data_IF_814378313302
#
_entry.id   IF_814378313302
#
_cell.length_a   1.000
_cell.length_b   1.000
_cell.length_c   1.000
_cell.angle_alpha   90.00
_cell.angle_beta   90.00
_cell.angle_gamma   90.00
#
_symmetry.space_group_name_H-M   'P 1'
#
loop_
_entity.id
_entity.type
_entity.pdbx_description
1 polymer ?
#
# COMPACT_ATOMS: atom_id res chain seq x y z
N UNK A 1 22.05 -3.32 19.25
CA UNK A 1 23.44 -4.08 19.74
C UNK A 1 24.31 -2.99 20.83
N UNK A 2 23.73 -1.57 20.75
CA UNK A 2 24.90 -0.26 21.23
C UNK A 2 25.21 -1.23 22.97
N UNK A 3 24.09 -2.27 23.58
CA UNK A 3 24.22 -2.25 24.77
C UNK A 3 25.30 -3.38 24.86
N UNK A 4 26.09 -3.95 23.91
CA UNK A 4 26.96 -4.78 23.70
C UNK A 4 26.41 -6.32 23.16
N UNK A 5 25.03 -6.76 22.85
CA UNK A 5 24.61 -7.96 23.32
C UNK A 5 24.46 -8.20 21.90
N UNK A 6 24.65 -9.75 21.14
CA UNK A 6 24.19 -9.93 19.39
C UNK A 6 22.87 -10.15 19.58
N UNK A 7 22.58 -10.22 18.25
CA UNK A 7 21.78 -10.34 17.71
C UNK A 7 21.25 -11.64 17.60
N UNK A 8 21.68 -13.42 17.84
CA UNK A 8 20.90 -13.99 18.35
C UNK A 8 20.21 -13.89 20.12
N UNK A 9 21.19 -13.14 20.91
CA UNK A 9 20.46 -12.82 22.11
C UNK A 9 19.21 -12.23 22.09
N UNK A 10 19.06 -11.06 21.25
CA UNK A 10 18.17 -10.15 20.83
C UNK A 10 16.99 -11.06 20.68
N UNK A 11 17.23 -11.84 19.25
CA UNK A 11 16.33 -12.70 19.01
C UNK A 11 15.74 -13.89 19.66
N UNK A 12 16.64 -14.37 20.63
CA UNK A 12 16.36 -15.20 21.52
C UNK A 12 15.26 -14.48 22.63
N UNK A 13 15.61 -13.39 23.15
CA UNK A 13 14.51 -13.03 23.80
C UNK A 13 13.13 -12.33 23.29
N UNK A 14 13.11 -11.51 21.88
CA UNK A 14 11.99 -11.08 21.44
C UNK A 14 11.27 -11.90 20.04
N UNK A 15 11.87 -12.89 19.96
CA UNK A 15 10.87 -14.19 18.91
C UNK A 15 11.41 -14.08 17.39
N UNK A 16 12.27 -12.81 16.89
CA UNK A 16 12.65 -12.81 15.39
C UNK A 16 13.36 -13.11 15.23
N UNK A 17 13.85 -13.71 14.03
CA UNK A 17 15.17 -14.81 14.07
C UNK A 17 16.68 -13.91 13.90
N UNK A 18 17.26 -14.07 13.99
CA UNK A 18 18.85 -13.19 13.79
C UNK A 18 18.89 -12.32 12.82
N UNK A 19 18.29 -13.13 11.28
CA UNK A 19 18.86 -12.22 10.68
C UNK A 19 17.87 -11.05 9.98
N UNK A 20 16.40 -11.66 10.79
CA UNK A 20 15.20 -9.94 11.14
C UNK A 20 16.06 -9.25 11.93
N UNK A 21 16.48 -9.76 13.25
CA UNK A 21 17.29 -8.24 13.99
C UNK A 21 18.56 -7.98 13.13
N UNK A 22 19.45 -8.39 12.54
CA UNK A 22 20.81 -7.80 12.15
C UNK A 22 20.32 -6.82 10.52
N UNK A 23 19.42 -7.59 10.22
CA UNK A 23 18.88 -6.77 8.77
C UNK A 23 18.25 -5.43 9.79
N UNK A 24 17.04 -5.71 10.65
CA UNK A 24 16.62 -4.12 11.45
C UNK A 24 17.90 -3.21 11.81
N UNK A 25 18.87 -3.88 12.36
CA UNK A 25 20.07 -3.21 12.69
C UNK A 25 20.60 -2.38 11.81
N UNK A 26 21.24 -2.92 10.96
CA UNK A 26 21.85 -2.32 9.61
C UNK A 26 21.10 -1.46 8.80
N UNK A 27 19.63 -1.77 8.82
CA UNK A 27 18.99 -0.47 8.02
C UNK A 27 18.85 0.98 9.45
N UNK A 28 18.81 0.81 10.63
CA UNK A 28 18.90 1.93 11.71
C UNK A 28 20.03 2.37 11.32
N UNK A 29 21.29 1.53 11.43
CA UNK A 29 22.65 2.36 11.33
C UNK A 29 22.68 3.13 10.56
N UNK A 30 21.85 2.65 8.92
CA UNK A 30 22.43 3.47 7.62
C UNK A 30 21.18 4.14 7.69
N UNK A 31 19.62 4.36 8.20
CA UNK A 31 18.68 5.31 8.09
C UNK A 31 18.34 6.11 8.78
N UNK A 32 18.79 5.53 10.13
CA UNK A 32 18.38 6.00 11.75
C UNK A 32 16.67 6.43 11.63
N UNK A 33 16.01 4.76 10.86
CA UNK A 33 14.81 4.84 11.03
C UNK A 33 14.37 3.58 11.78
N UNK A 34 13.64 3.59 12.43
CA UNK A 34 13.33 2.00 12.88
C UNK A 34 11.67 2.08 12.57
N UNK A 35 11.27 2.59 11.80
CA UNK A 35 9.87 2.76 10.86
C UNK A 35 9.73 1.79 9.65
N UNK A 36 8.78 0.97 9.12
CA UNK A 36 8.84 0.06 8.12
C UNK A 36 8.99 1.48 7.01
N UNK A 37 9.51 1.02 5.87
CA UNK A 37 9.50 1.71 4.75
C UNK A 37 8.03 1.64 4.19
N UNK A 38 7.30 2.67 3.75
CA UNK A 38 5.64 3.03 2.82
C UNK A 38 6.39 2.04 1.56
N UNK A 39 5.81 0.78 1.57
CA UNK A 39 5.82 -0.07 0.21
C UNK A 39 6.11 0.67 -0.81
N UNK A 40 6.65 0.23 -1.86
CA UNK A 40 6.81 1.00 -3.28
C UNK A 40 6.06 0.27 -3.84
N UNK A 41 4.79 -0.09 -3.87
CA UNK A 41 3.95 -0.32 -4.57
C UNK A 41 3.01 0.69 -5.36
N UNK A 42 2.41 0.14 -6.45
CA UNK A 42 2.01 1.66 -7.93
C UNK A 42 1.28 2.34 -6.85
N UNK A 43 1.43 3.44 -7.07
CA UNK A 43 0.27 4.77 -6.75
C UNK A 43 -1.16 4.02 -6.98
N UNK A 44 -2.05 4.31 -5.78
CA UNK A 44 -3.79 4.42 -6.22
C UNK A 44 -4.39 5.06 -6.92
N UNK A 45 -4.72 4.61 -7.88
CA UNK A 45 -5.54 5.98 -8.11
C UNK A 45 -6.69 6.08 -7.24
N UNK A 46 -7.68 4.74 -7.06
CA UNK A 46 -8.80 4.71 -6.58
C UNK A 46 -7.84 5.11 -4.36
N UNK A 47 -9.31 5.93 -3.87
CA UNK A 47 -9.27 5.39 -2.45
C UNK A 47 -9.62 4.54 -1.91
N UNK A 48 -9.19 4.15 -0.75
CA UNK A 48 -9.57 3.10 -0.35
C UNK A 48 -11.20 3.14 0.39
N UNK A 49 -11.98 4.47 0.37
CA UNK A 49 -13.62 4.10 0.22
C UNK A 49 -14.15 3.71 -1.27
N UNK A 50 -13.42 4.63 -2.26
CA UNK A 50 -13.85 3.94 -3.66
C UNK A 50 -13.87 2.61 -3.73
N UNK A 51 -12.60 1.72 -3.61
CA UNK A 51 -12.60 0.68 -3.75
C UNK A 51 -13.24 -0.35 -2.85
N UNK A 52 -14.01 -0.11 -1.86
CA UNK A 52 -15.16 -1.01 -0.98
C UNK A 52 -16.06 -0.72 -1.69
N UNK A 53 -16.68 0.24 -2.48
CA UNK A 53 -17.56 0.73 -3.25
C UNK A 53 -17.68 -0.30 -4.51
N UNK A 54 -16.85 -0.09 -5.12
CA UNK A 54 -16.29 -1.07 -6.53
C UNK A 54 -16.93 -2.03 -5.71
N UNK A 55 -15.81 -2.69 -5.28
CA UNK A 55 -15.94 -4.54 -4.66
C UNK A 55 -17.47 -4.67 -4.31
N UNK A 56 -17.98 -3.85 -3.37
CA UNK A 56 -19.35 -3.97 -3.10
C UNK A 56 -20.33 -3.87 -4.07
N UNK A 57 -20.50 -3.14 -5.17
CA UNK A 57 -20.83 -2.96 -6.00
C UNK A 57 -21.11 -4.10 -7.30
N UNK A 58 -19.62 -4.46 -7.32
CA UNK A 58 -19.69 -5.87 -8.61
C UNK A 58 -19.85 -6.57 -7.68
N UNK A 59 -19.82 -6.88 -6.77
CA UNK A 59 -20.19 -8.28 -6.00
C UNK A 59 -21.61 -8.26 -5.70
N UNK A 60 -22.45 -7.24 -5.76
CA UNK A 60 -23.86 -7.35 -6.04
C UNK A 60 -24.39 -7.38 -7.32
N UNK A 61 -23.93 -7.18 -8.10
CA UNK A 61 -23.74 -7.14 -9.64
C UNK A 61 -23.13 -7.64 -10.42
N UNK A 62 -22.36 -8.76 -10.42
CA UNK A 62 -21.46 -9.32 -10.83
C UNK A 62 -21.59 -9.26 -12.86
N UNK A 63 -22.36 -9.08 -13.50
CA UNK A 63 -22.30 -8.73 -14.26
C UNK A 63 -22.41 -7.39 -15.05
N UNK A 64 -22.43 -6.09 -14.36
CA UNK A 64 -22.66 -4.90 -14.23
C UNK A 64 -20.82 -4.42 -15.22
N UNK A 65 -20.98 -3.48 -15.94
CA UNK A 65 -20.25 -3.04 -16.51
C UNK A 65 -19.43 -1.83 -16.07
N UNK A 66 -18.18 -1.69 -15.92
CA UNK A 66 -17.07 -0.38 -15.20
C UNK A 66 -17.96 0.39 -15.38
N UNK A 67 -18.07 1.04 -16.36
CA UNK A 67 -19.18 2.32 -16.70
C UNK A 67 -20.43 2.42 -15.29
N UNK A 68 -20.76 1.48 -15.13
CA UNK A 68 -22.38 1.48 -14.18
C UNK A 68 -21.55 1.41 -12.61
N UNK A 69 -20.57 0.76 -12.70
CA UNK A 69 -20.13 0.36 -11.29
C UNK A 69 -19.56 2.11 -10.76
N UNK A 70 -18.83 2.39 -11.43
CA UNK A 70 -18.68 4.00 -11.62
C UNK A 70 -19.70 4.75 -11.68
N UNK A 71 -20.57 4.66 -12.07
CA UNK A 71 -21.62 5.63 -12.32
C UNK A 71 -22.29 5.54 -10.45
N UNK A 72 -22.48 4.14 -10.06
CA UNK A 72 -23.15 3.65 -8.66
C UNK A 72 -22.16 4.55 -7.59
N UNK A 73 -21.08 3.90 -8.02
CA UNK A 73 -19.25 4.92 -6.57
C UNK A 73 -19.56 6.21 -6.70
N UNK A 74 -19.98 6.78 -7.96
CA UNK A 74 -19.99 8.14 -8.02
C UNK A 74 -21.37 9.33 -7.51
N UNK A 75 -22.57 8.17 -7.34
CA UNK A 75 -23.64 8.69 -6.82
C UNK A 75 -23.31 8.24 -5.78
N UNK A 76 -23.03 7.13 -5.09
CA UNK A 76 -22.42 6.83 -3.32
C UNK A 76 -21.72 7.91 -2.72
N UNK A 77 -20.98 8.27 -3.37
CA UNK A 77 -19.76 9.42 -2.62
C UNK A 77 -19.77 10.59 -3.06
N UNK A 78 -21.25 11.61 -4.04
CA UNK A 78 -22.14 12.26 -4.16
C UNK A 78 -20.48 12.97 -4.98
N UNK A 79 -19.51 12.13 -6.01
CA UNK A 79 -18.72 12.60 -6.61
C UNK A 79 -17.46 11.71 -7.24
N UNK A 80 -17.41 11.80 -8.46
CA UNK A 80 -16.81 11.26 -10.15
C UNK A 80 -15.94 10.24 -8.92
N UNK A 81 -15.29 8.97 -9.33
CA UNK A 81 -14.36 8.00 -8.85
C UNK A 81 -12.87 8.67 -9.49
N UNK A 82 -12.27 8.52 -8.51
CA UNK A 82 -10.81 9.08 -8.78
C UNK A 82 -10.29 8.54 -10.21
N UNK A 83 -10.18 8.73 -11.15
CA UNK A 83 -9.54 8.41 -12.19
C UNK A 83 -8.86 9.64 -12.73
N UNK A 84 -7.31 9.40 -13.07
CA UNK A 84 -6.39 10.42 -14.36
C UNK A 84 -6.69 9.38 -15.22
N UNK A 85 -6.78 10.57 -16.54
CA UNK A 85 -6.98 10.14 -17.75
C UNK A 85 -5.76 9.23 -18.33
N UNK A 86 -6.35 7.72 -18.22
CA UNK A 86 -5.06 7.26 -19.91
C UNK A 86 -3.53 7.94 -20.39
N UNK A 87 -4.68 9.23 -21.30
CA UNK A 87 -3.80 9.93 -21.88
C UNK A 87 -2.61 10.99 -21.60
N UNK A 88 -2.59 11.37 -20.22
CA UNK A 88 -1.88 12.24 -19.55
C UNK A 88 -0.71 11.75 -18.90
N UNK A 89 -0.42 10.67 -19.37
CA UNK A 89 0.64 9.18 -18.95
C UNK A 89 1.66 9.28 -19.70
N UNK A 90 1.08 9.26 -21.29
CA UNK A 90 1.74 8.80 -22.37
C UNK A 90 2.38 10.14 -22.98
N UNK A 91 1.49 11.25 -23.16
CA UNK A 91 2.02 12.45 -24.05
C UNK A 91 2.86 13.09 -23.24
N UNK A 92 3.68 12.73 -21.89
CA UNK A 92 4.52 13.74 -21.01
C UNK A 92 6.53 13.00 -21.71
N UNK A 93 5.61 12.08 -22.81
CA UNK A 93 7.24 11.51 -22.97
C UNK A 93 7.34 11.43 -24.64
N UNK A 94 6.99 12.32 -25.32
CA UNK A 94 6.73 12.57 -26.75
C UNK A 94 7.85 14.29 -27.03
#
# INVERSE_FOLDING_TARGET
MEAGWSARQIASQLGPSDCVVRRCWDKWIREMLFTRRPGSGHPRYTSRQEDRRIVRNACVQPIASSATIEAQVALSLGAPVSFEPYESAWLKDI
#
